data_IF_973229986970
#
_entry.id   IF_973229986970
#
_cell.length_a   1.000
_cell.length_b   1.000
_cell.length_c   1.000
_cell.angle_alpha   90.00
_cell.angle_beta   90.00
_cell.angle_gamma   90.00
#
_symmetry.space_group_name_H-M   'P 1'
#
loop_
_entity.id
_entity.type
_entity.pdbx_description
1 polymer ?
#
# COMPACT_ATOMS: atom_id res chain seq x y z
N UNK A 1 22.11 5.55 -32.05
CA UNK A 1 22.35 4.29 -32.13
C UNK A 1 20.56 3.36 -31.60
N UNK A 2 19.61 4.52 -32.34
CA UNK A 2 17.98 4.02 -31.70
C UNK A 2 17.72 2.41 -32.13
N UNK A 3 17.65 1.68 -30.98
CA UNK A 3 16.72 0.89 -31.12
C UNK A 3 15.22 0.59 -30.11
N UNK A 4 14.67 1.65 -29.82
CA UNK A 4 13.42 1.41 -29.31
C UNK A 4 12.20 2.22 -29.49
N UNK A 5 11.56 1.11 -29.81
CA UNK A 5 10.43 1.54 -30.66
C UNK A 5 9.98 0.66 -32.15
N UNK A 6 9.56 -0.47 -31.25
CA UNK A 6 8.33 -1.72 -32.27
C UNK A 6 7.53 -2.34 -31.40
N UNK A 7 6.99 -2.57 -30.38
CA UNK A 7 6.08 -3.11 -29.36
C UNK A 7 5.39 -2.31 -28.90
N UNK A 8 5.00 -1.42 -29.04
CA UNK A 8 4.08 -0.40 -28.73
C UNK A 8 2.82 -0.05 -29.45
N UNK A 9 2.73 -0.50 -30.98
CA UNK A 9 2.03 0.22 -31.91
C UNK A 9 0.81 -1.07 -32.20
N UNK A 10 0.59 -2.01 -31.72
CA UNK A 10 -0.51 -3.16 -32.05
C UNK A 10 -1.35 -3.42 -31.41
N UNK A 11 -1.63 -3.10 -29.59
CA UNK A 11 -2.92 -2.72 -29.02
C UNK A 11 -3.95 -1.11 -29.21
N UNK A 12 -3.74 -0.75 -30.07
CA UNK A 12 -4.38 0.36 -30.40
C UNK A 12 -5.42 0.79 -31.64
N UNK A 13 -5.17 -0.68 -32.52
CA UNK A 13 -6.42 -0.85 -33.17
C UNK A 13 -7.75 -2.00 -33.26
N UNK A 14 -8.14 -1.90 -31.84
CA UNK A 14 -9.91 -2.49 -32.11
C UNK A 14 -10.76 -1.47 -31.22
N UNK A 15 -11.66 -1.99 -31.67
CA UNK A 15 -13.08 -0.70 -31.05
C UNK A 15 -12.81 0.31 -31.40
N UNK A 16 -12.78 1.18 -32.75
CA UNK A 16 -13.78 1.79 -33.30
C UNK A 16 -14.62 0.91 -34.49
N UNK A 17 -15.88 0.92 -33.81
CA UNK A 17 -17.34 0.94 -34.49
C UNK A 17 -18.35 0.16 -33.79
N UNK A 18 -19.44 0.38 -33.68
CA UNK A 18 -20.54 0.03 -33.02
C UNK A 18 -21.69 1.21 -32.20
N UNK A 19 -23.09 2.13 -32.58
CA UNK A 19 -23.36 2.35 -32.49
C UNK A 19 -23.11 4.03 -32.46
N UNK A 20 -23.96 4.60 -33.50
CA UNK A 20 -24.75 5.63 -33.91
C UNK A 20 -26.18 5.21 -34.29
N UNK A 21 -27.10 5.26 -33.40
CA UNK A 21 -28.61 5.71 -33.68
C UNK A 21 -29.21 5.55 -32.30
N UNK A 22 -29.81 6.95 -32.17
CA UNK A 22 -30.40 7.21 -32.93
C UNK A 22 -32.35 6.60 -32.35
N UNK A 23 -32.71 7.22 -31.02
CA UNK A 23 -34.20 6.90 -30.97
C UNK A 23 -34.76 8.21 -29.53
N UNK A 24 -34.79 9.77 -29.80
CA UNK A 24 -35.64 10.20 -29.08
C UNK A 24 -36.86 9.07 -28.70
N UNK A 25 -37.27 8.78 -26.98
CA UNK A 25 -38.38 9.00 -26.54
C UNK A 25 -38.71 9.93 -25.84
N UNK A 26 -39.78 10.71 -25.93
CA UNK A 26 -40.57 11.90 -25.77
C UNK A 26 -41.39 11.18 -24.13
N UNK A 27 -40.92 11.47 -22.91
CA UNK A 27 -42.02 11.05 -22.00
C UNK A 27 -42.19 12.16 -21.59
N UNK A 28 -43.36 13.03 -21.96
CA UNK A 28 -44.66 13.76 -21.35
C UNK A 28 -45.65 13.23 -20.07
N UNK A 29 -45.76 14.27 -19.21
CA UNK A 29 -46.64 14.03 -18.20
C UNK A 29 -46.68 12.78 -17.21
N UNK A 30 -46.73 13.36 -15.59
CA UNK A 30 -47.52 13.44 -15.06
C UNK A 30 -47.63 14.33 -14.26
N UNK A 31 -46.98 15.39 -13.43
CA UNK A 31 -47.15 15.81 -11.97
C UNK A 31 -48.55 15.30 -11.12
N UNK A 32 -48.22 14.41 -10.33
CA UNK A 32 -49.24 13.98 -9.04
C UNK A 32 -48.62 14.61 -7.90
N UNK A 33 -49.10 15.53 -7.41
CA UNK A 33 -49.23 15.91 -5.46
C UNK A 33 -49.60 14.80 -4.89
N UNK A 34 -48.38 14.42 -3.89
CA UNK A 34 -48.99 13.97 -2.90
C UNK A 34 -48.05 14.41 -1.61
N UNK A 35 -48.80 15.34 -0.68
CA UNK A 35 -48.41 15.98 0.67
C UNK A 35 -47.63 15.14 2.07
N UNK A 36 -47.58 15.69 2.61
CA UNK A 36 -46.39 15.61 3.80
C UNK A 36 -46.68 14.60 5.15
N UNK A 37 -45.14 13.58 4.57
CA UNK A 37 -45.08 12.77 5.75
C UNK A 37 -44.04 12.74 6.84
N UNK A 38 -44.42 12.97 8.10
CA UNK A 38 -44.29 12.39 9.09
C UNK A 38 -42.70 11.93 9.14
N UNK A 39 -41.71 12.74 10.49
CA UNK A 39 -40.69 12.58 10.82
C UNK A 39 -40.67 11.31 11.81
N UNK A 40 -39.81 10.28 11.57
CA UNK A 40 -39.90 9.36 12.47
C UNK A 40 -37.83 8.42 12.64
N UNK A 41 -37.69 8.64 13.75
CA UNK A 41 -36.51 7.96 14.32
C UNK A 41 -35.55 7.75 13.04
N UNK A 42 -34.11 8.15 13.25
CA UNK A 42 -33.03 7.80 13.47
C UNK A 42 -32.87 6.85 14.04
N UNK A 43 -32.55 5.47 13.71
CA UNK A 43 -32.04 4.09 14.09
C UNK A 43 -30.38 4.30 13.31
N UNK A 44 -29.38 4.29 14.19
CA UNK A 44 -28.15 4.01 13.55
C UNK A 44 -27.77 2.54 13.36
N UNK A 45 -27.51 2.32 12.28
CA UNK A 45 -27.07 0.85 11.59
C UNK A 45 -26.03 0.66 10.99
N UNK A 46 -25.26 -0.19 11.26
CA UNK A 46 -24.28 -0.53 11.61
C UNK A 46 -22.98 0.34 12.66
N UNK A 47 -23.30 -0.37 13.81
CA UNK A 47 -22.15 -0.11 14.76
C UNK A 47 -21.33 -1.58 15.00
N UNK A 48 -21.83 -2.57 13.84
CA UNK A 48 -20.92 -3.71 14.24
C UNK A 48 -19.56 -4.57 13.52
N UNK A 49 -18.90 -3.55 12.81
CA UNK A 49 -18.13 -3.65 11.90
C UNK A 49 -17.01 -3.72 11.69
N UNK A 50 -16.22 -2.41 12.80
CA UNK A 50 -15.25 -1.32 12.92
C UNK A 50 -14.69 -2.02 14.16
N UNK A 51 -14.60 -3.33 14.25
CA UNK A 51 -14.03 -3.49 15.32
C UNK A 51 -12.32 -4.35 14.68
N UNK A 52 -12.36 -4.41 13.38
CA UNK A 52 -10.88 -4.97 12.68
C UNK A 52 -9.60 -4.07 12.14
N UNK A 53 -9.80 -3.01 12.52
CA UNK A 53 -8.52 -2.15 12.13
C UNK A 53 -8.22 -0.95 12.88
N UNK A 54 -7.80 -1.51 14.01
CA UNK A 54 -6.98 -0.46 14.97
C UNK A 54 -5.63 -1.01 15.24
N UNK A 55 -4.46 -0.94 14.58
CA UNK A 55 -3.17 -0.74 14.11
C UNK A 55 -2.69 -0.04 13.83
N UNK A 56 -3.00 1.48 13.96
CA UNK A 56 -1.96 2.86 13.30
C UNK A 56 -1.53 2.98 14.96
N UNK A 57 -0.19 1.96 15.30
CA UNK A 57 0.36 1.57 16.30
C UNK A 57 1.83 2.99 16.58
N UNK A 58 1.50 4.09 17.22
CA UNK A 58 2.54 4.64 17.60
C UNK A 58 3.95 3.69 17.27
N UNK A 59 5.04 4.55 17.05
CA UNK A 59 6.29 4.04 16.74
C UNK A 59 7.05 3.33 18.16
N UNK A 60 6.70 4.16 18.85
CA UNK A 60 6.76 3.34 20.62
C UNK A 60 6.50 1.94 20.27
N UNK A 61 4.94 1.99 20.29
CA UNK A 61 4.27 0.38 20.38
C UNK A 61 4.34 -0.66 19.50
N UNK A 62 5.54 -0.29 18.50
CA UNK A 62 5.96 -1.44 17.43
C UNK A 62 7.47 -1.65 17.94
N UNK A 63 8.23 -1.67 19.37
CA UNK A 63 8.79 -2.20 20.15
C UNK A 63 8.76 -3.35 20.72
N UNK A 64 7.40 -3.95 21.20
CA UNK A 64 6.81 -4.83 21.78
C UNK A 64 6.28 -6.13 21.03
N UNK A 65 7.50 -7.15 20.97
CA UNK A 65 7.01 -8.16 19.86
C UNK A 65 7.85 -8.28 18.75
N UNK A 66 8.73 -8.25 18.69
CA UNK A 66 9.44 -8.96 17.53
C UNK A 66 10.44 -9.93 18.37
N UNK A 67 10.60 -10.75 18.10
CA UNK A 67 11.66 -11.49 19.55
C UNK A 67 12.85 -11.57 19.07
N UNK A 68 13.50 -11.44 20.39
CA UNK A 68 15.04 -10.89 20.14
C UNK A 68 15.69 -12.34 19.37
N UNK A 69 17.03 -11.78 18.88
CA UNK A 69 17.87 -12.85 18.31
C UNK A 69 18.43 -13.64 19.12
N UNK A 70 18.39 -15.02 18.67
CA UNK A 70 18.91 -15.93 19.09
C UNK A 70 20.45 -16.27 18.78
N UNK A 71 20.59 -16.35 17.64
CA UNK A 71 21.75 -16.47 16.40
C UNK A 71 21.53 -16.02 15.01
N UNK A 72 22.56 -15.33 14.58
CA UNK A 72 22.80 -15.00 13.60
C UNK A 72 23.86 -15.37 12.97
N UNK A 73 24.38 -16.19 11.82
CA UNK A 73 25.53 -16.99 11.38
C UNK A 73 24.79 -17.65 9.74
N UNK A 74 26.07 -17.43 8.84
CA UNK A 74 26.41 -17.73 7.52
C UNK A 74 26.48 -19.03 7.48
N UNK A 75 25.46 -20.16 6.90
CA UNK A 75 25.83 -21.67 6.50
C UNK A 75 27.23 -21.40 5.41
N UNK A 76 28.05 -23.13 5.86
CA UNK A 76 28.90 -23.11 4.35
C UNK A 76 28.73 -22.83 3.16
N UNK A 77 29.09 -22.27 2.22
CA UNK A 77 29.18 -21.84 0.99
C UNK A 77 27.86 -21.28 0.59
N UNK A 78 26.80 -20.83 1.56
CA UNK A 78 25.65 -20.20 1.80
C UNK A 78 25.81 -19.03 0.95
N UNK A 79 24.81 -18.09 0.25
CA UNK A 79 25.24 -16.98 -0.08
C UNK A 79 23.73 -15.92 0.95
N UNK A 80 23.45 -16.52 2.08
CA UNK A 80 22.04 -16.35 2.90
C UNK A 80 22.89 -16.33 4.26
N UNK A 81 22.65 -15.02 4.85
CA UNK A 81 22.59 -15.21 6.43
C UNK A 81 21.62 -16.06 6.97
N UNK A 82 21.76 -16.95 7.93
CA UNK A 82 20.31 -17.45 8.58
C UNK A 82 20.83 -16.90 9.92
N UNK A 83 19.22 -16.21 10.54
CA UNK A 83 19.02 -15.80 11.83
C UNK A 83 17.89 -16.25 12.36
N UNK A 84 18.20 -17.04 13.70
CA UNK A 84 17.10 -17.21 14.52
C UNK A 84 16.74 -16.66 16.00
N UNK A 85 15.53 -16.37 15.92
CA UNK A 85 14.73 -15.67 17.01
C UNK A 85 14.51 -16.42 18.12
N UNK A 86 14.47 -16.16 19.53
CA UNK A 86 14.12 -16.76 20.68
C UNK A 86 13.20 -18.04 20.53
N UNK A 87 11.78 -17.53 20.14
CA UNK A 87 11.03 -18.15 19.97
C UNK A 87 10.90 -19.52 18.51
N UNK A 88 12.36 -19.70 17.92
CA UNK A 88 12.06 -20.48 17.37
C UNK A 88 12.34 -20.26 15.79
N UNK A 89 11.55 -19.30 15.44
CA UNK A 89 11.47 -18.89 14.09
C UNK A 89 12.62 -18.15 13.26
N UNK A 90 12.95 -19.09 12.03
CA UNK A 90 14.01 -18.43 11.53
C UNK A 90 13.83 -18.45 10.28
N UNK A 91 14.77 -17.10 9.90
CA UNK A 91 14.51 -16.34 8.63
C UNK A 91 15.82 -16.56 7.66
N UNK A 92 16.12 -16.32 6.54
CA UNK A 92 17.27 -16.44 5.78
C UNK A 92 17.25 -14.77 5.14
N UNK A 93 18.56 -14.16 4.85
CA UNK A 93 18.79 -13.10 4.21
C UNK A 93 19.63 -13.39 3.19
N UNK A 94 19.42 -13.02 1.78
CA UNK A 94 20.40 -12.74 1.44
C UNK A 94 21.62 -11.77 1.29
N UNK A 95 22.76 -12.11 1.50
CA UNK A 95 24.13 -11.08 2.09
C UNK A 95 24.09 -9.88 0.71
N UNK A 96 23.64 -10.31 0.07
CA UNK A 96 23.81 -9.00 -1.20
C UNK A 96 22.60 -7.94 -1.08
N UNK A 97 21.64 -8.52 -0.39
CA UNK A 97 20.07 -7.35 -0.30
C UNK A 97 20.59 -6.90 1.24
N UNK A 98 21.22 -8.06 2.58
CA UNK A 98 21.51 -7.08 3.10
C UNK A 98 22.64 -5.85 3.13
N UNK A 99 23.74 -5.98 2.53
CA UNK A 99 24.46 -4.76 2.10
C UNK A 99 23.97 -3.90 1.44
N UNK A 100 23.14 -3.96 0.27
CA UNK A 100 22.17 -3.05 -0.71
C UNK A 100 21.42 -2.12 0.83
N UNK A 101 20.78 -2.97 1.85
CA UNK A 101 19.94 -2.33 2.22
C UNK A 101 20.82 -2.02 4.32
N UNK A 102 21.79 -1.87 4.00
CA UNK A 102 22.79 -0.91 5.12
C UNK A 102 21.93 0.29 5.30
N UNK A 103 21.59 0.37 7.07
CA UNK A 103 21.02 1.53 7.46
C UNK A 103 22.22 2.22 8.29
N UNK A 104 23.46 2.18 7.97
CA UNK A 104 24.49 3.00 8.26
C UNK A 104 23.95 4.95 7.65
N UNK A 105 25.00 5.48 8.36
CA UNK A 105 24.23 6.85 7.63
C UNK A 105 24.84 6.90 6.32
N UNK A 106 26.43 6.42 5.88
CA UNK A 106 26.68 6.19 4.33
C UNK A 106 26.26 5.72 3.87
N UNK A 107 24.91 4.72 3.67
CA UNK A 107 24.41 4.05 3.06
C UNK A 107 22.79 4.39 2.53
N UNK A 108 22.43 4.74 3.66
CA UNK A 108 20.97 5.71 4.26
C UNK A 108 20.61 6.55 4.83
N UNK A 109 19.98 7.27 4.24
CA UNK A 109 19.67 9.21 4.64
C UNK A 109 18.35 8.75 5.42
N UNK A 110 18.85 9.29 6.94
CA UNK A 110 17.32 9.12 8.13
C UNK A 110 16.46 10.12 7.84
N UNK A 111 16.46 11.17 7.47
CA UNK A 111 15.54 12.30 7.05
C UNK A 111 14.72 12.05 6.00
N UNK A 112 15.18 11.56 4.93
CA UNK A 112 14.49 11.18 3.71
C UNK A 112 13.68 9.21 3.12
N UNK A 113 14.22 9.01 4.37
CA UNK A 113 14.21 7.03 4.25
C UNK A 113 14.39 6.52 2.95
N UNK A 114 15.81 7.28 2.47
CA UNK A 114 16.12 6.47 1.39
C UNK A 114 17.36 6.25 1.00
N UNK A 115 18.21 4.79 0.35
CA UNK A 115 19.03 4.82 -0.28
C UNK A 115 20.24 5.62 -0.41
N UNK A 116 21.14 5.73 -0.24
CA UNK A 116 21.90 6.79 -0.43
C UNK A 116 23.56 5.80 -1.57
N UNK A 117 23.46 4.46 -1.34
CA UNK A 117 24.07 3.66 -2.05
C UNK A 117 24.29 4.18 -3.88
N UNK A 118 25.43 4.45 -4.23
CA UNK A 118 25.46 4.56 -5.89
C UNK A 118 25.82 3.04 -6.31
N UNK A 119 24.78 2.97 -7.40
CA UNK A 119 24.38 1.44 -7.88
C UNK A 119 25.34 1.47 -9.11
N UNK A 120 26.14 2.52 -9.62
CA UNK A 120 27.03 2.19 -10.68
C UNK A 120 28.18 1.78 -10.05
N UNK A 121 28.38 2.16 -8.72
CA UNK A 121 29.90 2.03 -8.44
C UNK A 121 29.70 0.58 -7.14
N UNK A 122 28.54 0.23 -6.80
CA UNK A 122 28.24 -1.19 -6.09
C UNK A 122 28.65 -2.25 -6.47
N UNK A 123 29.43 -3.01 -6.15
CA UNK A 123 30.28 -4.42 -6.55
C UNK A 123 29.38 -5.27 -5.56
N UNK A 124 28.25 -6.08 -6.21
CA UNK A 124 27.60 -6.98 -5.34
C UNK A 124 28.50 -8.39 -4.95
N UNK A 125 29.78 -8.85 -5.22
CA UNK A 125 30.55 -9.39 -4.74
C UNK A 125 31.52 -9.19 -3.29
N UNK A 126 31.18 -7.82 -3.20
CA UNK A 126 31.59 -7.61 -2.04
C UNK A 126 30.91 -7.93 -0.40
N UNK A 127 29.60 -8.30 -0.89
CA UNK A 127 28.57 -8.87 0.25
C UNK A 127 29.14 -10.27 0.50
N UNK A 128 30.07 -10.22 1.22
CA UNK A 128 30.93 -11.30 1.96
C UNK A 128 31.03 -11.06 3.30
N UNK A 129 30.27 -11.85 4.33
CA UNK A 129 30.45 -11.85 5.27
C UNK A 129 31.69 -12.23 6.13
N UNK A 130 32.62 -10.97 6.91
CA UNK A 130 34.10 -11.61 7.58
C UNK A 130 33.30 -12.01 8.85
N UNK A 131 33.06 -10.85 9.45
CA UNK A 131 32.43 -11.44 10.89
C UNK A 131 30.92 -11.04 11.46
N UNK A 132 30.45 -12.06 12.06
CA UNK A 132 29.15 -11.75 12.08
C UNK A 132 28.98 -11.71 13.94
N UNK A 133 28.06 -10.81 14.55
CA UNK A 133 27.77 -11.37 15.83
C UNK A 133 26.69 -10.62 16.14
N UNK A 134 25.68 -11.40 16.80
CA UNK A 134 24.82 -10.69 17.76
C UNK A 134 24.93 -9.93 18.81
N UNK A 135 24.13 -8.82 18.80
CA UNK A 135 24.96 -8.14 20.59
C UNK A 135 23.49 -7.30 20.45
N UNK A 136 23.45 -6.66 21.51
CA UNK A 136 22.21 -6.16 22.21
C UNK A 136 21.23 -6.67 22.90
N UNK A 137 22.14 -7.47 23.54
CA UNK A 137 21.29 -8.80 24.30
C UNK A 137 19.86 -9.32 23.32
N UNK A 138 20.45 -9.74 22.28
CA UNK A 138 19.56 -10.23 20.76
C UNK A 138 19.00 -9.07 19.93
N UNK A 139 18.92 -7.71 20.26
CA UNK A 139 18.19 -7.05 19.47
C UNK A 139 18.96 -6.28 17.85
N UNK A 140 20.48 -6.75 18.28
CA UNK A 140 20.84 -6.01 17.00
C UNK A 140 22.07 -7.46 16.10
N UNK A 141 21.89 -7.73 14.80
CA UNK A 141 22.94 -8.47 14.66
C UNK A 141 23.93 -7.27 13.70
N UNK A 142 25.16 -7.50 14.49
CA UNK A 142 26.54 -6.54 13.36
C UNK A 142 27.06 -7.93 12.88
N UNK A 143 27.02 -7.12 11.31
CA UNK A 143 27.95 -7.67 10.07
C UNK A 143 29.07 -6.44 9.98
N UNK A 144 30.15 -7.50 9.87
CA UNK A 144 31.18 -6.46 9.17
C UNK A 144 31.87 -7.49 8.17
N UNK A 145 31.87 -6.51 6.75
CA UNK A 145 31.99 -7.10 5.89
C UNK A 145 33.41 -7.39 5.01
N UNK A 146 33.61 -8.05 3.91
CA UNK A 146 35.27 -8.24 3.31
C UNK A 146 35.95 -6.98 3.24
N UNK A 147 35.02 -6.38 2.69
CA UNK A 147 35.68 -4.82 2.60
C UNK A 147 35.80 -3.94 3.64
N UNK A 148 35.75 -4.21 4.43
CA UNK A 148 35.43 -3.42 6.21
C UNK A 148 34.26 -2.74 6.47
N UNK A 149 33.09 -2.70 5.19
CA UNK A 149 31.98 -1.86 5.56
C UNK A 149 31.55 -2.44 6.96
N UNK A 150 31.04 -1.81 8.11
CA UNK A 150 29.46 -2.47 8.78
C UNK A 150 28.80 -2.07 8.84
N UNK A 151 27.53 -3.15 8.87
CA UNK A 151 26.05 -2.99 9.03
C UNK A 151 25.43 -3.67 10.36
N UNK A 152 24.69 -2.55 10.67
CA UNK A 152 23.98 -3.31 11.90
C UNK A 152 22.30 -3.06 11.43
N UNK A 153 21.49 -4.16 11.94
CA UNK A 153 20.23 -4.68 11.58
C UNK A 153 19.65 -4.76 13.20
N UNK A 154 18.67 -4.11 13.40
CA UNK A 154 17.37 -4.21 14.53
C UNK A 154 16.90 -5.83 14.09
N UNK A 155 16.44 -6.54 15.46
CA UNK A 155 15.59 -8.25 15.49
C UNK A 155 14.28 -7.21 14.79
N UNK A 156 13.83 -6.14 15.33
CA UNK A 156 12.45 -5.64 14.72
C UNK A 156 12.54 -5.61 13.28
N UNK A 157 13.76 -4.69 12.34
CA UNK A 157 13.87 -4.49 11.40
C UNK A 157 13.50 -5.83 10.23
N UNK A 158 14.49 -6.97 10.80
CA UNK A 158 14.51 -8.28 10.04
C UNK A 158 13.13 -9.25 10.33
N UNK A 159 12.77 -9.08 11.06
CA UNK A 159 11.56 -9.61 11.43
C UNK A 159 10.68 -9.51 10.38
N UNK A 160 10.50 -7.80 10.34
CA UNK A 160 9.19 -6.95 9.41
C UNK A 160 9.50 -7.61 8.06
N UNK A 161 11.15 -7.82 7.61
CA UNK A 161 11.91 -7.62 6.73
C UNK A 161 11.93 -9.15 6.11
N UNK A 162 11.41 -10.48 6.83
CA UNK A 162 11.96 -11.56 6.16
C UNK A 162 10.79 -12.28 5.20
N UNK A 163 11.90 -13.00 4.56
CA UNK A 163 11.50 -13.50 3.17
C UNK A 163 10.09 -14.79 3.08
N UNK A 164 10.12 -14.90 3.86
CA UNK A 164 9.09 -15.93 4.31
C UNK A 164 7.81 -15.81 3.49
N UNK A 165 7.07 -16.86 2.78
CA UNK A 165 5.63 -16.50 1.95
C UNK A 165 4.60 -15.96 3.11
N UNK A 166 4.83 -16.43 4.12
CA UNK A 166 3.52 -15.58 5.09
C UNK A 166 3.83 -14.16 5.11
N UNK A 167 4.77 -13.87 5.61
CA UNK A 167 5.32 -12.25 5.79
C UNK A 167 5.06 -11.45 4.49
N UNK A 168 5.30 -12.19 3.44
CA UNK A 168 4.75 -11.53 2.03
C UNK A 168 3.73 -11.24 1.94
N UNK A 169 2.79 -12.47 2.24
CA UNK A 169 1.43 -12.36 1.79
C UNK A 169 0.58 -11.77 2.46
N UNK A 170 1.01 -11.00 4.18
CA UNK A 170 0.43 -9.98 4.62
C UNK A 170 1.29 -8.76 4.60
N UNK A 171 2.47 -8.44 4.19
CA UNK A 171 2.77 -7.60 3.17
C UNK A 171 1.81 -6.80 2.50
N UNK A 172 1.74 -7.56 1.00
CA UNK A 172 1.01 -7.32 0.14
C UNK A 172 -0.80 -7.20 0.31
N UNK A 173 -1.12 -7.95 1.57
CA UNK A 173 -2.38 -7.59 2.12
C UNK A 173 -2.29 -6.02 3.13
N UNK A 174 -1.81 -5.72 4.02
CA UNK A 174 -1.47 -4.28 4.69
C UNK A 174 -1.24 -3.38 4.10
N UNK A 175 -0.16 -3.76 3.33
CA UNK A 175 0.30 -2.18 3.08
C UNK A 175 0.51 -2.09 1.52
N UNK A 176 0.09 -2.67 0.54
CA UNK A 176 0.87 -2.40 -1.18
C UNK A 176 -0.64 -1.90 -1.50
N UNK A 177 -1.81 -2.65 -1.30
CA UNK A 177 -3.36 -2.33 -1.58
C UNK A 177 -3.84 -3.47 -1.24
N UNK A 178 -5.78 -3.15 -1.05
CA UNK A 178 -6.82 -3.79 -0.87
C UNK A 178 -7.23 -4.89 -2.13
N UNK A 179 -7.19 -6.15 -1.92
CA UNK A 179 -7.23 -7.09 -3.02
C UNK A 179 -8.92 -6.60 -3.87
N UNK A 180 -8.41 -5.91 -5.07
CA UNK A 180 -9.41 -5.86 -6.19
C UNK A 180 -10.43 -6.74 -6.14
N UNK A 181 -12.16 -6.65 -5.92
CA UNK A 181 -12.88 -7.65 -6.07
C UNK A 181 -13.82 -7.06 -7.44
N UNK A 182 -13.30 -8.21 -8.43
CA UNK A 182 -13.83 -8.20 -10.05
C UNK A 182 -15.86 -8.05 -9.70
N UNK A 183 -16.59 -7.75 -10.85
CA UNK A 183 -18.07 -7.72 -10.40
C UNK A 183 -18.65 -7.59 -11.69
N UNK A 184 -19.74 -8.11 -12.01
CA UNK A 184 -20.82 -8.31 -12.86
C UNK A 184 -21.94 -7.28 -13.08
N UNK A 185 -22.33 -6.77 -13.91
CA UNK A 185 -23.83 -5.80 -14.15
C UNK A 185 -24.42 -6.50 -12.90
N UNK A 186 -24.47 -7.71 -12.62
CA UNK A 186 -26.11 -8.46 -11.29
C UNK A 186 -25.44 -7.71 -10.04
N UNK A 187 -23.87 -7.70 -9.93
CA UNK A 187 -23.70 -7.20 -8.18
C UNK A 187 -23.19 -5.80 -8.52
N UNK A 188 -23.63 -5.02 -9.22
CA UNK A 188 -23.53 -3.27 -8.94
C UNK A 188 -23.85 -2.88 -7.85
N UNK A 189 -25.20 -3.37 -7.47
CA UNK A 189 -26.19 -2.74 -6.51
C UNK A 189 -25.55 -3.37 -4.91
N UNK A 190 -24.59 -4.31 -4.90
CA UNK A 190 -24.09 -4.67 -3.72
C UNK A 190 -22.68 -3.86 -3.99
N UNK A 191 -22.58 -4.09 -5.04
CA UNK A 191 -20.77 -3.10 -5.45
C UNK A 191 -20.76 -1.39 -5.06
N UNK A 192 -21.63 -1.05 -5.78
CA UNK A 192 -21.76 0.50 -4.67
C UNK A 192 -21.80 1.53 -3.90
N UNK A 193 -21.00 1.01 -3.29
CA UNK A 193 -20.28 2.18 -1.78
C UNK A 193 -20.62 3.24 -1.99
N UNK A 194 -21.83 3.88 -0.86
CA UNK A 194 -22.12 5.55 -0.95
C UNK A 194 -21.13 6.17 -0.01
N UNK A 195 -21.04 7.62 -0.02
CA UNK A 195 -20.50 7.90 1.01
C UNK A 195 -20.99 9.55 1.39
N UNK A 196 -21.11 9.83 1.96
CA UNK A 196 -21.67 11.55 2.60
C UNK A 196 -20.11 12.69 2.15
N UNK A 197 -20.73 13.79 1.23
CA UNK A 197 -19.32 14.45 1.25
C UNK A 197 -18.99 15.15 1.79
N UNK A 198 -19.82 15.78 3.08
CA UNK A 198 -19.09 16.33 4.10
C UNK A 198 -18.10 15.52 5.04
N UNK A 199 -18.55 14.36 5.43
CA UNK A 199 -17.92 13.10 5.92
C UNK A 199 -16.76 12.94 5.48
N UNK A 200 -16.31 12.53 3.73
CA UNK A 200 -15.23 12.56 3.34
C UNK A 200 -14.40 13.45 3.36
N UNK A 201 -14.59 15.50 3.15
CA UNK A 201 -13.89 16.25 3.46
C UNK A 201 -13.90 16.56 5.02
N UNK A 202 -14.32 16.14 5.78
CA UNK A 202 -14.09 16.10 7.60
C UNK A 202 -13.32 15.67 8.27
N UNK A 203 -13.34 13.52 7.99
CA UNK A 203 -13.27 12.73 8.60
C UNK A 203 -12.05 11.45 7.65
N UNK A 204 -11.35 11.63 8.98
CA UNK A 204 -10.11 10.80 8.13
C UNK A 204 -10.43 9.35 7.78
N UNK A 205 -11.43 8.74 8.87
CA UNK A 205 -11.67 7.87 8.60
C UNK A 205 -12.99 7.35 7.55
N UNK A 206 -14.22 8.74 7.05
CA UNK A 206 -14.37 8.18 6.08
C UNK A 206 -14.11 8.58 5.05
N UNK A 207 -13.00 9.26 4.73
CA UNK A 207 -11.63 8.98 3.75
C UNK A 207 -11.15 8.07 3.28
N UNK A 208 -10.57 7.34 4.40
CA UNK A 208 -9.76 5.93 4.43
C UNK A 208 -10.91 4.96 3.56
N UNK A 209 -12.20 4.53 4.51
CA UNK A 209 -13.00 4.06 3.95
C UNK A 209 -13.80 4.51 2.53
N UNK A 210 -13.85 5.54 2.23
CA UNK A 210 -14.09 6.18 0.70
C UNK A 210 -12.81 5.34 -0.03
N UNK A 211 -11.49 5.88 -0.09
CA UNK A 211 -10.47 5.24 -0.68
C UNK A 211 -10.43 3.82 -0.79
N UNK A 212 -10.51 3.11 0.10
CA UNK A 212 -10.46 1.53 0.57
C UNK A 212 -11.37 1.42 -0.59
N UNK A 213 -13.06 1.39 -0.56
CA UNK A 213 -14.00 1.04 -1.58
C UNK A 213 -13.68 1.26 -2.53
N UNK A 214 -13.15 2.52 -2.87
CA UNK A 214 -12.80 2.52 -4.55
C UNK A 214 -11.50 1.84 -5.01
N UNK A 215 -10.46 1.72 -4.26
CA UNK A 215 -9.39 0.41 -4.76
C UNK A 215 -9.88 -0.52 -5.27
N UNK A 216 -10.83 -0.86 -3.94
CA UNK A 216 -11.60 -2.96 -3.64
C UNK A 216 -12.39 -3.02 -4.92
N UNK A 217 -13.49 -2.04 -5.05
CA UNK A 217 -14.54 -1.71 -5.95
C UNK A 217 -14.51 -1.24 -7.30
N UNK A 218 -13.44 -0.23 -7.56
CA UNK A 218 -13.39 0.47 -8.75
C UNK A 218 -14.53 1.55 -8.47
N UNK A 219 -15.09 1.74 -7.94
CA UNK A 219 -16.65 2.59 -8.29
C UNK A 219 -17.38 2.64 -6.74
N UNK A 220 -17.31 3.95 -6.78
CA UNK A 220 -18.55 4.99 -5.48
C UNK A 220 -18.90 5.86 -5.73
N UNK A 221 -20.16 6.23 -4.84
CA UNK A 221 -20.82 7.09 -5.16
C UNK A 221 -20.28 7.91 -3.67
N UNK A 222 -20.17 9.73 -4.02
CA UNK A 222 -20.45 10.66 -3.17
C UNK A 222 -21.71 11.34 -3.25
N UNK A 223 -22.66 11.32 -2.33
CA UNK A 223 -23.82 11.86 -1.96
C UNK A 223 -23.82 13.28 -1.36
N UNK A 224 -24.98 13.81 -1.49
CA UNK A 224 -25.01 15.35 -0.71
C UNK A 224 -23.85 16.25 -1.07
N UNK A 225 -23.23 16.76 -2.14
CA UNK A 225 -21.99 17.47 -2.52
C UNK A 225 -22.91 18.62 -2.84
N UNK A 226 -22.52 19.77 -2.10
CA UNK A 226 -22.85 20.52 -2.72
C UNK A 226 -23.39 21.16 -4.25
N UNK A 227 -24.05 22.03 -4.87
CA UNK A 227 -24.57 21.76 -5.92
C UNK A 227 -23.43 23.32 -6.68
N UNK A 228 -22.33 23.11 -6.38
CA UNK A 228 -21.36 24.54 -6.99
C UNK A 228 -20.43 23.72 -7.69
N UNK A 229 -19.16 24.59 -8.70
CA UNK A 229 -18.28 23.96 -9.59
C UNK A 229 -17.44 23.36 -8.94
N UNK A 230 -16.71 23.34 -7.62
CA UNK A 230 -15.48 23.43 -6.92
C UNK A 230 -15.81 22.18 -6.26
N UNK A 231 -16.98 21.52 -6.46
CA UNK A 231 -16.55 20.26 -5.40
C UNK A 231 -15.88 19.23 -5.39
N UNK A 232 -15.77 18.67 -7.08
CA UNK A 232 -14.47 17.55 -7.03
C UNK A 232 -13.35 18.19 -7.18
N UNK A 233 -13.13 19.21 -7.04
CA UNK A 233 -11.94 19.57 -6.83
C UNK A 233 -11.61 19.64 -5.17
N UNK A 234 -12.43 20.15 -4.35
CA UNK A 234 -12.13 19.77 -2.99
C UNK A 234 -11.57 18.41 -3.10
N UNK A 235 -12.73 17.73 -3.22
CA UNK A 235 -12.78 15.92 -3.43
C UNK A 235 -10.96 15.77 -4.02
N UNK A 236 -10.49 16.50 -4.68
CA UNK A 236 -9.26 15.61 -5.59
C UNK A 236 -8.15 16.03 -4.74
N UNK A 237 -8.20 17.58 -4.18
CA UNK A 237 -7.41 17.45 -3.35
C UNK A 237 -7.52 17.33 -1.54
N UNK A 238 -8.55 16.61 -1.08
CA UNK A 238 -8.55 15.92 -0.40
C UNK A 238 -7.63 14.90 -0.05
N UNK A 239 -7.58 14.30 -1.22
CA UNK A 239 -6.63 13.22 -0.88
C UNK A 239 -4.96 13.46 -1.63
N UNK A 240 -5.25 14.48 -2.82
CA UNK A 240 -3.81 14.52 -3.01
C UNK A 240 -3.88 16.53 -4.09
N UNK A 241 -3.99 15.96 -5.21
CA UNK A 241 -3.92 16.98 -6.66
C UNK A 241 -4.43 16.10 -7.72
N UNK A 242 -5.07 17.36 -9.00
CA UNK A 242 -5.65 17.27 -9.52
C UNK A 242 -4.57 16.81 -11.02
N UNK A 243 -4.50 15.65 -11.59
CA UNK A 243 -3.97 15.87 -13.16
C UNK A 243 -4.00 16.42 -14.08
N UNK A 244 -3.17 17.89 -14.38
CA UNK A 244 -3.82 18.60 -15.10
C UNK A 244 -3.91 17.72 -16.71
N UNK A 245 -4.40 18.28 -17.57
CA UNK A 245 -4.91 17.13 -18.77
C UNK A 245 -5.37 18.69 -19.95
N UNK A 246 -5.11 18.37 -21.57
CA UNK A 246 -5.22 19.16 -22.42
C UNK A 246 -6.75 19.70 -22.14
N UNK A 247 -7.84 19.22 -21.40
CA UNK A 247 -9.35 19.35 -21.22
C UNK A 247 -9.35 20.47 -20.07
N UNK A 248 -8.09 21.03 -19.29
CA UNK A 248 -8.13 21.53 -17.81
C UNK A 248 -7.55 20.13 -16.62
#
# INVERSE_FOLDING_TARGET
>A
MQIGGRLAARLFAAERSIFVAGAYHRFGGVLSRLGPHSSQGRQPVHTAQLQSLRKAVSVDALRQVTGSIKSAYQPASSRNLTVELVDGQRYEFPLVWLRDNCQCPDCFHPGSYSRVINWERFDPEVAVIRECAVSDDGNLVDITWHDGHRSQFDASWMSKRNFTQQNTEQYLEEWYRPTPRLWKRSEFREVLKSFEFDDVIGRDEALQAWIEALIRYGVVMIRNAPLTELECRKLANRVGFIRKTHYG
#
